data_IF_552627752465
#
_entry.id   IF_552627752465
#
_cell.length_a   1.000
_cell.length_b   1.000
_cell.length_c   1.000
_cell.angle_alpha   90.00
_cell.angle_beta   90.00
_cell.angle_gamma   90.00
#
_symmetry.space_group_name_H-M   'P 1'
#
loop_
_entity.id
_entity.type
_entity.pdbx_description
1 polymer ?
#
# COMPACT_ATOMS: atom_id res chain seq x y z
N UNK A 1 -21.53 -39.35 22.87
CA UNK A 1 -21.31 -38.03 23.92
C UNK A 1 -20.58 -36.87 23.03
N UNK A 2 -21.58 -35.89 22.06
CA UNK A 2 -20.38 -35.64 21.06
C UNK A 2 -20.65 -34.02 21.81
N UNK A 3 -19.12 -33.76 22.10
CA UNK A 3 -18.30 -32.31 22.41
C UNK A 3 -18.17 -31.43 21.78
N UNK A 4 -19.33 -30.35 21.60
CA UNK A 4 -19.25 -28.97 20.73
C UNK A 4 -17.52 -28.76 21.16
N UNK A 5 -16.69 -28.25 20.43
CA UNK A 5 -15.63 -27.17 20.70
C UNK A 5 -15.44 -26.08 21.02
N UNK A 6 -16.26 -25.41 23.02
CA UNK A 6 -15.87 -24.43 23.31
C UNK A 6 -15.18 -23.25 22.15
N UNK A 7 -15.73 -22.16 21.53
CA UNK A 7 -14.54 -21.11 21.53
C UNK A 7 -14.00 -20.57 22.50
N UNK A 8 -12.71 -20.63 22.49
CA UNK A 8 -11.93 -20.18 23.37
C UNK A 8 -12.26 -18.57 23.35
N UNK A 9 -12.39 -17.73 24.41
CA UNK A 9 -12.54 -16.41 24.43
C UNK A 9 -11.27 -15.75 24.20
N UNK A 10 -10.87 -15.18 23.09
CA UNK A 10 -9.73 -14.54 23.04
C UNK A 10 -9.25 -13.60 23.63
N UNK A 11 -8.36 -13.30 24.61
CA UNK A 11 -8.12 -12.47 25.72
C UNK A 11 -8.38 -11.54 24.82
N UNK A 12 -8.44 -10.17 25.18
CA UNK A 12 -8.26 -8.94 24.48
C UNK A 12 -6.59 -8.59 24.36
N UNK A 13 -6.01 -9.02 23.29
CA UNK A 13 -4.85 -8.57 23.18
C UNK A 13 -4.62 -6.88 22.74
N UNK A 14 -3.34 -6.78 23.75
CA UNK A 14 -3.14 -5.33 23.79
C UNK A 14 -2.15 -4.72 22.73
N UNK A 15 -3.14 -4.80 21.89
CA UNK A 15 -2.88 -4.43 20.95
C UNK A 15 -2.62 -2.24 20.78
N UNK A 16 -1.52 -1.52 20.38
CA UNK A 16 -1.69 -0.70 20.17
C UNK A 16 -2.51 -0.02 19.33
N UNK A 17 -3.52 0.84 19.32
CA UNK A 17 -4.39 1.74 18.70
C UNK A 17 -3.57 2.22 17.48
N UNK A 18 -2.55 2.49 17.47
CA UNK A 18 -1.70 3.24 16.55
C UNK A 18 -0.32 2.01 16.31
N UNK A 19 0.22 1.76 15.50
CA UNK A 19 1.47 1.20 15.66
C UNK A 19 2.35 2.17 13.99
N UNK A 20 3.57 2.08 14.15
CA UNK A 20 4.25 2.23 13.09
C UNK A 20 3.70 2.32 11.39
N UNK A 21 3.36 1.10 11.59
CA UNK A 21 2.55 0.80 9.95
C UNK A 21 1.62 1.70 9.36
N UNK A 22 0.36 1.64 10.65
CA UNK A 22 -0.39 2.16 10.56
C UNK A 22 -0.35 4.16 10.36
N UNK A 23 0.50 4.32 10.91
CA UNK A 23 1.20 5.80 10.56
C UNK A 23 1.71 6.10 8.95
N UNK A 24 2.25 5.06 8.94
CA UNK A 24 3.16 4.81 7.02
C UNK A 24 1.99 5.02 6.34
N UNK A 25 1.32 3.71 6.82
CA UNK A 25 -0.24 3.07 5.51
C UNK A 25 -1.19 4.87 5.38
N UNK A 26 -1.23 5.95 6.77
CA UNK A 26 -2.14 7.03 6.68
C UNK A 26 -0.93 8.07 5.87
N UNK A 27 -0.29 7.91 6.16
CA UNK A 27 0.67 8.82 5.38
C UNK A 27 0.92 8.45 3.86
N UNK A 28 0.78 7.65 3.47
CA UNK A 28 1.09 7.06 2.04
C UNK A 28 -0.66 7.30 1.26
N UNK A 29 -1.85 7.22 2.03
CA UNK A 29 -3.12 7.35 1.37
C UNK A 29 -3.33 8.86 1.24
N UNK A 30 -3.16 9.77 2.43
CA UNK A 30 -3.14 10.88 2.17
C UNK A 30 -2.19 11.61 1.18
N UNK A 31 -1.14 11.03 0.65
CA UNK A 31 -0.09 11.40 -0.57
C UNK A 31 -0.62 11.03 -1.67
N UNK A 32 -1.46 9.45 -1.65
CA UNK A 32 -2.08 8.98 -3.32
C UNK A 32 -3.45 9.99 -3.49
N UNK A 33 -3.82 9.85 -1.97
CA UNK A 33 -5.10 11.03 -2.70
C UNK A 33 -5.34 12.43 -3.26
N UNK A 34 -3.90 13.06 -2.96
CA UNK A 34 -4.04 14.64 -3.46
C UNK A 34 -3.23 14.42 -4.99
N UNK A 35 -3.01 13.05 -5.62
CA UNK A 35 -2.40 13.00 -6.62
C UNK A 35 -2.85 13.29 -7.69
N UNK A 36 -1.96 13.95 -8.85
CA UNK A 36 -2.89 14.00 -10.39
C UNK A 36 -3.15 12.89 -10.88
N UNK A 37 -3.64 12.59 -11.68
CA UNK A 37 -3.50 11.36 -13.31
C UNK A 37 -2.50 11.13 -13.30
N UNK A 38 -1.64 12.08 -13.98
CA UNK A 38 -0.24 12.25 -14.56
C UNK A 38 0.81 11.44 -13.60
N UNK A 39 0.66 12.04 -12.35
CA UNK A 39 1.65 11.45 -11.06
C UNK A 39 0.92 10.01 -10.63
N UNK A 40 0.06 9.90 -10.82
CA UNK A 40 -0.68 8.17 -10.64
C UNK A 40 0.19 7.17 -11.74
N UNK A 41 0.00 8.30 -13.16
CA UNK A 41 0.45 7.30 -14.12
C UNK A 41 2.05 7.05 -14.10
N UNK A 42 2.30 8.18 -13.84
CA UNK A 42 4.05 7.76 -13.44
C UNK A 42 4.21 6.46 -12.59
N UNK A 43 4.06 7.01 -11.31
CA UNK A 43 3.56 5.89 -10.32
C UNK A 43 3.53 4.64 -11.16
N UNK A 44 2.79 4.39 -11.35
CA UNK A 44 2.56 3.46 -11.98
C UNK A 44 3.81 2.10 -13.04
N UNK A 45 3.64 3.45 -13.80
CA UNK A 45 4.97 3.15 -14.78
C UNK A 45 6.42 2.59 -13.83
N UNK A 46 6.61 3.25 -13.08
CA UNK A 46 7.95 3.10 -11.88
C UNK A 46 7.49 1.70 -11.51
N UNK A 47 6.18 1.51 -10.87
CA UNK A 47 5.72 0.40 -10.37
C UNK A 47 5.66 -1.24 -11.27
N UNK A 48 5.66 -1.04 -12.38
CA UNK A 48 5.43 -2.25 -13.34
C UNK A 48 7.13 -2.75 -13.34
N UNK A 49 7.68 -1.53 -13.60
CA UNK A 49 8.90 -2.15 -13.76
C UNK A 49 10.02 -2.43 -12.64
N UNK A 50 9.69 -1.97 -11.46
CA UNK A 50 9.87 -2.38 -9.92
C UNK A 50 9.50 -4.22 -9.72
N UNK A 51 7.70 -4.16 -10.13
CA UNK A 51 7.55 -5.71 -10.38
C UNK A 51 7.93 -6.67 -11.08
N UNK A 52 8.07 -6.33 -12.48
CA UNK A 52 7.96 -7.16 -13.56
C UNK A 52 9.12 -7.05 -14.15
N UNK A 53 10.47 -6.30 -13.91
CA UNK A 53 11.51 -5.84 -14.22
C UNK A 53 11.54 -5.30 -16.06
N UNK A 54 12.45 -4.25 -16.23
CA UNK A 54 12.57 -3.74 -17.16
C UNK A 54 13.20 -2.29 -17.36
N UNK A 55 13.21 -1.77 -17.84
CA UNK A 55 14.24 -0.15 -17.96
C UNK A 55 12.98 1.04 -18.32
N UNK A 56 12.72 2.06 -17.22
CA UNK A 56 11.72 3.16 -17.75
C UNK A 56 12.99 3.83 -18.62
N UNK A 57 12.39 3.76 -19.86
CA UNK A 57 12.45 4.73 -20.86
C UNK A 57 12.35 6.39 -20.39
N UNK A 58 13.45 6.80 -20.46
CA UNK A 58 13.15 8.27 -20.29
C UNK A 58 12.44 8.77 -20.97
N UNK A 59 11.32 9.84 -20.73
CA UNK A 59 10.61 11.15 -20.95
C UNK A 59 11.57 11.95 -22.05
N UNK A 60 11.92 11.41 -22.93
CA UNK A 60 12.39 12.50 -24.22
C UNK A 60 11.58 13.39 -24.22
N UNK A 61 11.32 14.45 -23.73
CA UNK A 61 10.70 15.67 -24.43
C UNK A 61 10.30 15.78 -25.97
N UNK A 62 9.58 16.02 -26.52
CA UNK A 62 8.94 16.21 -27.74
C UNK A 62 8.99 17.78 -27.37
N UNK A 63 10.25 18.37 -28.38
CA UNK A 63 10.67 19.65 -28.19
C UNK A 63 9.05 20.20 -28.66
N UNK A 64 8.82 22.01 -28.14
CA UNK A 64 8.33 22.79 -28.89
C UNK A 64 9.09 23.48 -28.35
#
# INVERSE_FOLDING_TARGET
>A
MTGKPTKKAKMPLDYPEETYGSRVAARARQAANKMTEEERREYFRQGMVLIYGGELKEKTGAGH
#
